data_IF_949727612299
#
_entry.id   IF_949727612299
#
_cell.length_a   1.000
_cell.length_b   1.000
_cell.length_c   1.000
_cell.angle_alpha   90.00
_cell.angle_beta   90.00
_cell.angle_gamma   90.00
#
_symmetry.space_group_name_H-M   'P 1'
#
loop_
_entity.id
_entity.type
_entity.pdbx_description
1 polymer ?
#
# COMPACT_ATOMS: atom_id res chain seq x y z
N UNK A 1 -11.31 -49.26 -7.70
CA UNK A 1 -10.34 -48.10 -8.64
C UNK A 1 -10.88 -46.96 -9.10
N UNK A 2 -12.61 -46.90 -9.25
CA UNK A 2 -13.51 -45.56 -9.61
C UNK A 2 -12.82 -44.65 -8.79
N UNK A 3 -12.88 -44.91 -7.16
CA UNK A 3 -12.96 -43.99 -6.21
C UNK A 3 -12.03 -43.53 -6.42
N UNK A 4 -10.82 -43.78 -6.32
CA UNK A 4 -9.22 -42.88 -6.37
C UNK A 4 -8.83 -42.22 -7.96
N UNK A 5 -9.61 -42.95 -8.76
CA UNK A 5 -9.62 -41.76 -9.72
C UNK A 5 -10.48 -40.35 -9.65
N UNK A 6 -11.35 -40.56 -8.67
CA UNK A 6 -12.49 -39.28 -8.58
C UNK A 6 -11.68 -38.43 -7.96
N UNK A 7 -10.83 -38.88 -6.85
CA UNK A 7 -10.04 -38.42 -6.01
C UNK A 7 -8.89 -37.36 -6.50
N UNK A 8 -8.23 -38.04 -7.31
CA UNK A 8 -7.03 -37.74 -8.25
C UNK A 8 -7.99 -36.34 -8.79
N UNK A 9 -9.02 -36.40 -9.32
CA UNK A 9 -9.77 -35.14 -10.45
C UNK A 9 -10.04 -33.98 -9.05
N UNK A 10 -10.58 -34.52 -8.02
CA UNK A 10 -11.03 -33.53 -6.88
C UNK A 10 -9.60 -32.44 -6.68
N UNK A 11 -8.47 -33.36 -6.20
CA UNK A 11 -6.81 -32.52 -6.07
C UNK A 11 -6.32 -32.46 -7.25
N UNK A 12 -6.94 -32.34 -8.34
CA UNK A 12 -6.25 -31.49 -9.36
C UNK A 12 -6.88 -29.93 -9.31
N UNK A 13 -8.27 -30.14 -9.45
CA UNK A 13 -9.45 -29.12 -9.27
C UNK A 13 -8.74 -27.76 -8.19
N UNK A 14 -8.37 -28.38 -7.49
CA UNK A 14 -7.87 -27.51 -6.15
C UNK A 14 -6.65 -27.05 -6.15
N UNK A 15 -6.51 -26.44 -6.98
CA UNK A 15 -5.69 -25.15 -7.26
C UNK A 15 -6.21 -24.05 -6.75
N UNK A 16 -6.76 -23.76 -5.49
CA UNK A 16 -6.98 -22.30 -4.33
C UNK A 16 -5.93 -21.22 -4.70
N UNK A 17 -6.00 -20.78 -5.41
CA UNK A 17 -5.75 -19.21 -5.96
C UNK A 17 -5.61 -18.73 -3.98
N UNK A 18 -4.01 -19.15 -3.59
CA UNK A 18 -3.77 -18.79 -2.38
C UNK A 18 -3.65 -17.55 -1.93
N UNK A 19 -3.86 -16.20 -1.60
CA UNK A 19 -3.23 -15.54 -1.30
C UNK A 19 -1.71 -15.21 -0.89
N UNK A 20 -1.45 -14.46 -1.47
CA UNK A 20 0.44 -13.96 -1.33
C UNK A 20 0.77 -13.03 -0.75
N UNK A 21 1.87 -12.77 0.63
CA UNK A 21 1.67 -11.62 0.99
C UNK A 21 2.38 -10.81 -0.60
N UNK A 22 2.41 -9.47 0.34
CA UNK A 22 3.04 -8.37 -1.37
C UNK A 22 4.76 -8.50 -1.09
N UNK A 23 5.31 -8.41 -2.01
CA UNK A 23 7.06 -8.29 -1.94
C UNK A 23 7.44 -7.22 -2.82
N UNK A 24 8.63 -6.51 -2.17
CA UNK A 24 9.11 -4.76 -2.65
C UNK A 24 8.38 -4.58 -4.01
N UNK A 25 8.72 -5.61 -5.20
CA UNK A 25 7.98 -5.14 -6.51
C UNK A 25 6.66 -4.96 -6.31
N UNK A 26 5.73 -5.61 -6.05
CA UNK A 26 4.52 -5.75 -5.99
C UNK A 26 4.19 -4.28 -5.65
N UNK A 27 4.53 -3.44 -4.71
CA UNK A 27 4.09 -2.42 -4.20
C UNK A 27 4.51 -1.04 -5.51
N UNK A 28 5.37 -1.68 -6.66
CA UNK A 28 5.24 -0.42 -7.96
C UNK A 28 3.82 -0.27 -8.94
N UNK A 29 3.77 0.30 -8.80
CA UNK A 29 2.33 1.29 -10.00
C UNK A 29 1.32 2.20 -9.00
N UNK A 30 0.25 2.26 -9.39
CA UNK A 30 -0.99 3.32 -9.04
C UNK A 30 -1.36 2.52 -8.02
N UNK A 31 -1.49 3.38 -6.41
CA UNK A 31 -2.56 2.61 -5.39
C UNK A 31 -3.62 3.77 -5.21
N UNK A 32 -4.86 3.36 -4.80
CA UNK A 32 -6.03 3.95 -4.51
C UNK A 32 -6.49 3.50 -3.36
N UNK A 33 -7.22 4.60 -2.58
CA UNK A 33 -8.18 4.72 -1.08
C UNK A 33 -9.14 3.82 -1.63
N UNK A 34 -9.74 2.81 -1.22
CA UNK A 34 -10.94 2.15 -1.41
C UNK A 34 -12.05 3.08 -0.99
N UNK A 35 -11.49 3.23 0.06
CA UNK A 35 -12.77 3.70 0.98
C UNK A 35 -12.18 4.93 2.26
N UNK A 36 -12.77 6.47 2.57
CA UNK A 36 -11.89 6.99 3.81
C UNK A 36 -12.60 8.39 3.64
N UNK A 37 -12.28 9.25 4.88
CA UNK A 37 -12.37 10.51 4.70
C UNK A 37 -11.77 11.86 3.89
N UNK A 38 -10.61 10.90 3.47
CA UNK A 38 -9.51 11.18 2.19
C UNK A 38 -9.39 10.14 0.71
N UNK A 39 -9.82 11.00 0.03
CA UNK A 39 -9.01 10.12 -1.46
C UNK A 39 -7.34 10.23 -1.55
N UNK A 40 -6.83 9.08 -0.67
CA UNK A 40 -5.49 8.88 -1.49
C UNK A 40 -5.10 8.07 -2.76
N UNK A 41 -4.06 8.73 -3.45
CA UNK A 41 -3.00 7.83 -4.00
C UNK A 41 -1.68 7.84 -4.03
N UNK A 42 -1.17 6.73 -4.13
CA UNK A 42 0.03 6.52 -3.88
C UNK A 42 0.46 5.71 -5.30
N UNK A 43 1.70 6.89 -5.86
CA UNK A 43 1.94 6.79 -7.36
C UNK A 43 3.69 6.08 -7.20
N UNK A 44 4.31 4.57 -7.30
CA UNK A 44 5.64 3.85 -6.74
C UNK A 44 6.28 3.83 -7.99
N UNK A 45 7.52 4.48 -8.64
CA UNK A 45 8.03 4.31 -9.38
C UNK A 45 8.88 2.67 -9.07
N UNK A 46 9.36 2.09 -10.23
CA UNK A 46 10.38 0.83 -10.45
C UNK A 46 11.74 0.84 -9.86
N UNK A 47 11.86 2.05 -9.53
CA UNK A 47 13.05 3.07 -8.69
C UNK A 47 12.57 2.82 -7.32
N UNK A 48 11.45 2.75 -6.68
CA UNK A 48 10.68 2.70 -5.42
C UNK A 48 10.62 4.61 -4.96
N UNK A 49 11.20 5.42 -5.97
CA UNK A 49 10.51 7.04 -5.53
C UNK A 49 8.79 7.06 -6.16
N UNK A 50 8.56 8.48 -5.52
CA UNK A 50 7.07 8.44 -6.32
C UNK A 50 6.43 9.65 -6.32
N UNK A 51 5.11 9.53 -5.40
CA UNK A 51 3.95 10.33 -5.37
C UNK A 51 3.12 10.11 -4.40
N UNK A 52 3.04 10.73 -3.24
CA UNK A 52 1.88 10.61 -2.29
C UNK A 52 0.80 11.91 -2.59
N UNK A 53 -0.36 11.77 -2.87
CA UNK A 53 -1.45 12.37 -3.25
C UNK A 53 -2.55 11.78 -2.00
N UNK A 54 -2.79 13.53 -1.21
CA UNK A 54 -4.50 13.54 -0.73
C UNK A 54 -5.03 14.62 -0.98
N UNK A 55 -6.45 14.36 -1.18
CA UNK A 55 -7.49 15.11 -1.31
C UNK A 55 -8.43 15.36 -0.40
N UNK A 56 -8.70 15.80 0.84
CA UNK A 56 -9.47 16.12 1.62
C UNK A 56 -10.75 16.94 1.18
N UNK A 57 -12.18 16.71 1.68
CA UNK A 57 -13.18 17.13 1.21
C UNK A 57 -13.18 18.65 1.00
N UNK A 58 -13.15 19.58 0.41
CA UNK A 58 -13.28 21.19 0.53
C UNK A 58 -11.69 21.54 0.50
N UNK A 59 -10.39 20.52 0.44
CA UNK A 59 -9.21 21.23 0.79
C UNK A 59 -8.45 21.02 -0.30
N UNK A 60 -7.39 21.59 0.06
CA UNK A 60 -6.65 21.87 -1.40
C UNK A 60 -5.79 20.07 -1.17
N UNK A 61 -5.98 19.85 -2.73
CA UNK A 61 -4.89 18.13 -2.73
C UNK A 61 -3.57 18.80 -2.59
N UNK A 62 -3.11 18.26 -2.19
CA UNK A 62 -1.40 17.63 -1.32
C UNK A 62 -0.91 16.87 -2.60
N UNK A 63 0.36 16.82 -2.74
CA UNK A 63 1.09 16.03 -3.13
C UNK A 63 2.57 16.25 -2.95
N UNK A 64 3.05 14.92 -2.64
CA UNK A 64 4.55 14.94 -1.97
C UNK A 64 4.99 14.13 -2.14
N UNK A 65 6.19 13.76 -2.72
CA UNK A 65 7.34 13.52 -3.61
C UNK A 65 8.00 12.68 -2.70
N UNK A 66 8.36 11.41 -2.78
CA UNK A 66 9.38 10.74 -2.16
C UNK A 66 10.53 9.83 -3.12
N UNK A 67 11.54 9.80 -2.60
CA UNK A 67 12.48 9.15 -2.64
C UNK A 67 12.63 7.56 -2.61
N UNK A 68 13.44 6.78 -3.01
CA UNK A 68 13.43 5.35 -2.37
C UNK A 68 14.25 5.29 -0.84
N UNK A 69 15.35 6.50 -0.79
CA UNK A 69 16.04 6.94 0.58
C UNK A 69 14.49 7.01 1.52
N UNK A 70 13.39 7.17 1.07
CA UNK A 70 12.30 7.81 2.54
C UNK A 70 11.48 6.53 2.20
N UNK A 71 11.64 5.38 1.49
CA UNK A 71 10.75 4.07 1.68
C UNK A 71 12.01 2.80 2.05
N UNK A 72 11.31 2.25 3.38
CA UNK A 72 12.04 1.15 4.41
C UNK A 72 10.76 -0.49 4.30
N UNK A 73 11.88 -1.04 3.65
CA UNK A 73 11.00 -2.55 3.89
C UNK A 73 11.31 -3.08 4.63
N UNK A 74 10.50 -4.41 5.69
CA UNK A 74 10.27 -4.72 6.83
C UNK A 74 9.22 -6.44 6.40
N UNK A 75 9.99 -7.23 6.15
CA UNK A 75 9.69 -8.03 5.85
C UNK A 75 8.51 -7.88 4.42
N UNK A 76 7.28 -8.02 4.68
CA UNK A 76 6.13 -7.74 4.15
C UNK A 76 5.34 -6.40 4.21
N UNK A 77 6.28 -5.72 4.77
CA UNK A 77 5.68 -4.36 5.20
C UNK A 77 6.83 -3.08 4.49
N UNK A 78 5.94 -2.28 3.64
CA UNK A 78 6.85 -0.85 3.31
C UNK A 78 6.17 0.45 4.09
N UNK A 79 7.18 1.04 4.37
CA UNK A 79 6.92 1.66 5.31
C UNK A 79 7.36 3.37 4.19
N UNK A 80 6.91 4.30 4.31
CA UNK A 80 7.41 5.71 3.31
C UNK A 80 7.06 6.97 4.32
N UNK A 81 8.18 7.29 4.03
CA UNK A 81 8.39 8.28 4.91
C UNK A 81 8.20 9.89 3.87
N UNK A 82 7.15 10.79 4.78
CA UNK A 82 6.95 12.00 3.94
C UNK A 82 6.98 13.46 4.33
N UNK A 83 7.85 13.93 3.60
CA UNK A 83 8.50 14.90 4.05
C UNK A 83 8.04 16.55 2.81
N UNK A 84 7.83 17.36 3.81
CA UNK A 84 6.86 18.54 3.08
C UNK A 84 8.00 19.49 3.04
N UNK A 85 8.54 20.37 1.82
CA UNK A 85 9.56 21.23 1.21
C UNK A 85 9.78 22.67 2.69
N UNK A 86 8.97 23.00 2.93
CA UNK A 86 8.89 23.78 3.89
C UNK A 86 9.17 23.30 5.71
N UNK A 87 8.91 22.29 5.88
CA UNK A 87 8.49 21.52 7.03
C UNK A 87 10.18 20.82 7.37
N UNK A 88 10.87 20.80 8.04
CA UNK A 88 12.56 20.17 7.70
C UNK A 88 11.88 19.26 8.57
N UNK A 89 10.89 18.44 8.89
CA UNK A 89 10.70 17.02 9.51
C UNK A 89 9.43 16.09 8.85
N UNK A 90 9.52 15.55 9.51
CA UNK A 90 8.43 13.84 8.76
C UNK A 90 6.87 14.79 9.55
N UNK A 91 6.37 14.52 8.18
CA UNK A 91 4.88 15.03 8.00
C UNK A 91 4.26 13.91 7.40
N UNK A 92 4.07 12.93 7.35
CA UNK A 92 3.48 11.56 7.14
C UNK A 92 4.42 10.54 7.13
N UNK A 93 4.14 9.07 8.14
CA UNK A 93 4.27 7.99 7.53
C UNK A 93 3.13 6.89 7.15
N UNK A 94 3.37 6.27 6.14
CA UNK A 94 2.60 5.54 5.43
C UNK A 94 2.91 4.39 5.70
N UNK A 95 2.52 3.00 6.06
CA UNK A 95 3.07 2.30 6.41
C UNK A 95 1.49 1.21 5.83
N UNK A 96 2.17 0.34 5.25
CA UNK A 96 1.79 -1.03 4.15
C UNK A 96 1.89 -2.61 4.40
N UNK A 97 0.96 -3.36 4.28
CA UNK A 97 1.41 -4.74 4.09
C UNK A 97 0.63 -4.99 3.35
N UNK A 98 -0.02 -5.87 2.35
CA UNK A 98 -0.85 -5.79 1.70
C UNK A 98 -0.59 -7.65 1.22
N UNK A 99 -1.30 -8.07 -0.19
CA UNK A 99 -1.71 -9.39 -0.63
C UNK A 99 -2.03 -9.33 -2.14
N UNK A 100 -1.91 -10.83 -2.61
CA UNK A 100 -2.24 -10.44 -3.88
C UNK A 100 -2.60 -12.14 -4.20
N UNK A 101 -3.76 -12.42 -4.92
CA UNK A 101 -4.43 -13.21 -5.09
C UNK A 101 -5.11 -13.00 -5.96
N UNK A 102 -4.98 -13.48 -7.50
CA UNK A 102 -5.47 -13.52 -9.08
C UNK A 102 -5.30 -12.17 -9.45
N UNK A 103 -6.10 -11.90 -9.60
CA UNK A 103 -6.64 -10.41 -10.70
C UNK A 103 -6.97 -9.34 -9.16
N UNK A 104 -6.62 -9.74 -7.85
CA UNK A 104 -6.79 -8.61 -6.66
C UNK A 104 -5.67 -8.68 -6.29
N UNK A 105 -5.24 -7.26 -5.64
CA UNK A 105 -3.69 -6.45 -5.27
C UNK A 105 -4.12 -5.91 -4.43
N UNK A 106 -3.88 -6.08 -3.13
CA UNK A 106 -4.78 -5.10 -2.13
C UNK A 106 -3.89 -4.72 -0.72
N UNK A 107 -2.94 -3.57 -0.53
CA UNK A 107 -2.68 -2.98 0.56
C UNK A 107 -3.81 -2.40 1.60
N UNK A 108 -2.83 -2.85 3.15
CA UNK A 108 -3.54 -2.15 4.42
C UNK A 108 -2.59 -1.68 5.27
N UNK A 109 -2.99 -0.89 5.84
CA UNK A 109 -2.26 -0.25 6.94
C UNK A 109 -2.51 1.49 7.85
N UNK A 110 -2.01 2.12 7.84
CA UNK A 110 -2.05 3.19 8.52
C UNK A 110 -1.10 4.55 7.99
N UNK A 111 -2.19 5.44 8.08
CA UNK A 111 -1.17 6.54 7.74
C UNK A 111 -1.40 7.45 9.12
N UNK A 112 -0.10 7.68 9.63
CA UNK A 112 0.70 8.61 10.90
C UNK A 112 0.59 9.83 10.25
N UNK A 113 0.19 10.31 11.05
CA UNK A 113 0.44 12.43 10.86
C UNK A 113 1.19 13.08 11.71
N UNK A 114 2.10 13.80 11.82
CA UNK A 114 2.88 14.22 12.40
C UNK A 114 3.01 16.02 12.34
N UNK A 115 2.82 16.32 13.60
CA UNK A 115 3.31 18.15 13.56
C UNK A 115 3.47 18.95 13.05
N UNK A 116 5.02 18.21 12.37
CA UNK A 116 5.95 19.08 11.73
C UNK A 116 6.80 19.18 12.37
N UNK A 117 6.67 18.62 13.71
CA UNK A 117 8.25 18.82 14.68
C UNK A 117 8.67 17.27 15.29
N UNK A 118 8.57 16.39 14.03
CA UNK A 118 8.32 15.06 14.28
C UNK A 118 7.42 14.35 15.60
N UNK A 119 6.39 14.59 16.34
CA UNK A 119 5.87 14.18 17.00
C UNK A 119 4.40 13.33 16.38
N UNK A 120 4.05 12.03 16.75
CA UNK A 120 2.68 11.89 15.91
C UNK A 120 1.85 13.01 16.79
N UNK A 121 0.74 12.93 16.03
CA UNK A 121 -0.38 13.56 16.63
C UNK A 121 -1.87 12.95 16.21
N UNK A 122 -1.91 12.17 15.01
CA UNK A 122 -3.17 11.74 14.26
C UNK A 122 -2.96 10.56 13.83
N UNK A 123 -3.70 9.92 13.22
CA UNK A 123 -3.98 8.94 11.82
C UNK A 123 -4.37 8.14 11.40
N UNK A 124 -5.07 7.71 10.50
CA UNK A 124 -6.27 6.87 10.07
C UNK A 124 -5.46 5.91 9.22
N UNK A 125 -6.43 4.47 9.34
CA UNK A 125 -6.58 3.21 8.69
C UNK A 125 -6.79 3.43 6.98
N UNK A 126 -5.77 2.84 6.16
CA UNK A 126 -5.69 2.95 4.47
C UNK A 126 -5.74 1.31 4.68
N UNK A 127 -6.91 1.45 3.04
CA UNK A 127 -7.01 0.31 2.37
C UNK A 127 -6.76 0.87 1.07
N UNK A 128 -5.99 0.00 0.25
CA UNK A 128 -5.57 0.80 -0.98
C UNK A 128 -5.72 -0.61 -1.96
N UNK A 129 -6.36 -0.07 -2.79
CA UNK A 129 -6.24 -0.92 -4.31
C UNK A 129 -5.43 -0.64 -5.56
N UNK A 130 -4.89 -1.73 -5.90
CA UNK A 130 -3.81 -1.23 -6.92
C UNK A 130 -4.32 -0.90 -8.01
N UNK A 131 -4.18 -0.35 -9.10
CA UNK A 131 -4.74 0.17 -10.38
C UNK A 131 -4.16 -0.91 -10.91
N UNK A 132 -5.11 -1.10 -12.04
CA UNK A 132 -5.10 -2.83 -13.31
C UNK A 132 -4.27 -1.36 -14.66
#
# INVERSE_FOLDING_TARGET
>A
MKRVLLLIILLALSKVLAAVALEQLDYVGTWESVQGQAELTVNISSDLSGQFIRSDIGEKTQRIPFTSSNVIFHDDLIIIDLYVEKVPELVYRLVLSGWKSGDTTRAYGYLYLYDGFGRPFNGMPTTLDKKH
#
